data_IF_106309953364
#
_entry.id   IF_106309953364
#
_cell.length_a   1.000
_cell.length_b   1.000
_cell.length_c   1.000
_cell.angle_alpha   90.00
_cell.angle_beta   90.00
_cell.angle_gamma   90.00
#
_symmetry.space_group_name_H-M   'P 1'
#
loop_
_entity.id
_entity.type
_entity.pdbx_description
1 polymer ?
#
# COMPACT_ATOMS: atom_id res chain seq x y z
N UNK A 1 -34.11 0.70 -48.91
CA UNK A 1 -33.33 0.77 -47.61
C UNK A 1 -34.68 0.55 -46.59
N UNK A 2 -34.89 -0.84 -46.57
CA UNK A 2 -36.61 -1.36 -45.94
C UNK A 2 -35.62 -2.40 -44.93
N UNK A 3 -34.70 -2.99 -45.10
CA UNK A 3 -34.25 -4.49 -44.56
C UNK A 3 -33.39 -4.27 -43.35
N UNK A 4 -32.57 -2.75 -43.03
CA UNK A 4 -31.94 -2.54 -41.36
C UNK A 4 -32.86 -1.77 -40.99
N UNK A 5 -33.93 -1.16 -40.75
CA UNK A 5 -34.55 -0.98 -39.56
C UNK A 5 -35.38 -2.03 -39.03
N UNK A 6 -35.86 -3.18 -40.13
CA UNK A 6 -36.69 -4.14 -39.55
C UNK A 6 -35.69 -5.15 -38.61
N UNK A 7 -34.34 -4.94 -38.95
CA UNK A 7 -33.42 -5.57 -37.94
C UNK A 7 -32.57 -5.00 -36.84
N UNK A 8 -32.38 -3.90 -36.99
CA UNK A 8 -32.20 -3.18 -35.81
C UNK A 8 -33.62 -2.93 -34.34
N UNK A 9 -34.73 -2.76 -35.26
CA UNK A 9 -36.06 -3.02 -34.10
C UNK A 9 -36.46 -4.34 -33.88
N UNK A 10 -35.99 -5.72 -34.71
CA UNK A 10 -35.77 -6.99 -33.60
C UNK A 10 -34.67 -7.20 -32.73
N UNK A 11 -33.81 -6.02 -32.48
CA UNK A 11 -32.56 -6.33 -31.79
C UNK A 11 -33.35 -5.59 -30.20
N UNK A 12 -33.79 -4.03 -30.74
CA UNK A 12 -34.06 -3.67 -29.21
C UNK A 12 -35.35 -4.70 -28.87
N UNK A 13 -36.42 -4.99 -29.76
CA UNK A 13 -36.88 -5.33 -29.02
C UNK A 13 -36.91 -7.16 -28.27
N UNK A 14 -35.81 -8.07 -28.78
CA UNK A 14 -35.11 -8.93 -27.79
C UNK A 14 -34.31 -8.82 -26.55
N UNK A 15 -33.88 -7.73 -26.62
CA UNK A 15 -33.23 -7.24 -25.45
C UNK A 15 -34.12 -6.64 -24.65
N UNK A 16 -34.68 -6.10 -24.85
CA UNK A 16 -36.08 -5.58 -23.94
C UNK A 16 -37.30 -6.44 -23.17
N UNK A 17 -37.63 -7.86 -24.53
CA UNK A 17 -38.18 -8.81 -23.93
C UNK A 17 -37.47 -10.04 -23.29
N UNK A 18 -36.13 -9.94 -23.29
CA UNK A 18 -34.96 -10.59 -22.38
C UNK A 18 -34.60 -10.00 -21.34
N UNK A 19 -34.69 -8.93 -20.77
CA UNK A 19 -34.89 -7.71 -19.66
C UNK A 19 -36.08 -8.11 -18.92
N UNK A 20 -37.09 -8.46 -19.65
CA UNK A 20 -38.11 -8.50 -18.27
C UNK A 20 -38.76 -10.10 -17.91
N UNK A 21 -37.71 -10.88 -18.61
CA UNK A 21 -37.87 -12.43 -18.41
C UNK A 21 -37.01 -13.14 -17.25
N UNK A 22 -36.88 -12.33 -16.29
CA UNK A 22 -36.03 -12.64 -15.13
C UNK A 22 -36.06 -12.54 -13.90
N UNK A 23 -37.55 -11.82 -13.98
CA UNK A 23 -38.20 -11.37 -12.27
C UNK A 23 -39.75 -12.54 -11.92
N UNK A 24 -39.03 -13.81 -11.73
CA UNK A 24 -40.27 -14.81 -11.27
C UNK A 24 -39.20 -15.89 -10.54
N UNK A 25 -38.95 -15.70 -9.15
CA UNK A 25 -38.51 -16.87 -8.39
C UNK A 25 -39.46 -16.06 -6.98
N UNK A 26 -40.57 -16.28 -7.12
CA UNK A 26 -40.80 -16.01 -5.56
C UNK A 26 -41.60 -17.21 -4.91
N UNK A 27 -41.44 -16.99 -3.51
CA UNK A 27 -42.16 -17.78 -2.42
C UNK A 27 -41.35 -18.77 -1.88
N UNK A 28 -41.36 -18.49 -0.58
CA UNK A 28 -41.19 -19.24 0.79
C UNK A 28 -41.90 -18.74 1.63
N UNK A 29 -42.63 -19.64 2.38
CA UNK A 29 -43.79 -18.84 3.09
C UNK A 29 -43.29 -18.73 4.74
N UNK A 30 -43.99 -17.38 5.08
CA UNK A 30 -44.22 -17.01 6.81
C UNK A 30 -44.80 -17.76 7.54
N UNK A 31 -44.52 -17.88 9.13
CA UNK A 31 -45.84 -16.61 9.65
C UNK A 31 -44.57 -15.94 10.30
N UNK A 32 -44.81 -14.34 10.70
CA UNK A 32 -45.98 -13.48 11.23
C UNK A 32 -45.36 -13.87 12.86
N UNK A 33 -45.48 -12.83 13.42
CA UNK A 33 -46.26 -11.82 14.74
C UNK A 33 -45.15 -10.89 14.83
N UNK A 34 -45.41 -9.83 15.19
CA UNK A 34 -46.58 -8.85 15.47
C UNK A 34 -45.74 -7.22 15.41
N UNK A 35 -46.72 -6.25 14.82
CA UNK A 35 -46.89 -4.80 15.15
C UNK A 35 -45.85 -4.28 16.08
N UNK A 36 -45.50 -3.03 15.14
CA UNK A 36 -45.89 -1.70 15.89
C UNK A 36 -47.07 -0.93 15.72
N UNK A 37 -47.32 -0.19 16.34
CA UNK A 37 -47.50 0.86 15.79
C UNK A 37 -46.50 2.33 16.11
N UNK A 38 -46.40 3.25 15.64
CA UNK A 38 -46.15 4.46 14.82
C UNK A 38 -47.23 5.76 16.11
N UNK A 39 -46.16 7.10 15.64
CA UNK A 39 -46.83 8.08 16.16
C UNK A 39 -46.63 8.89 17.36
N UNK A 40 -45.83 10.15 17.74
CA UNK A 40 -46.04 11.24 17.55
C UNK A 40 -45.30 12.11 18.47
N UNK A 41 -45.34 13.38 17.78
CA UNK A 41 -44.36 14.22 18.23
C UNK A 41 -44.19 15.14 19.32
N UNK A 42 -43.26 16.15 19.35
CA UNK A 42 -43.24 17.47 20.07
C UNK A 42 -42.69 17.24 21.54
N UNK A 43 -41.73 17.55 21.81
CA UNK A 43 -41.41 18.70 23.00
C UNK A 43 -40.14 18.63 23.49
N UNK A 44 -39.46 20.32 22.99
CA UNK A 44 -37.77 20.53 23.37
C UNK A 44 -38.60 21.00 25.18
N UNK A 45 -37.72 21.65 26.22
CA UNK A 45 -36.21 20.74 26.38
C UNK A 45 -36.14 20.59 27.83
N UNK A 46 -35.08 19.21 28.32
CA UNK A 46 -34.73 19.47 29.64
C UNK A 46 -33.65 19.05 29.80
N UNK A 47 -32.82 20.17 30.48
CA UNK A 47 -31.54 20.14 30.16
C UNK A 47 -30.67 18.86 31.05
N UNK A 48 -29.86 18.53 30.22
CA UNK A 48 -29.02 17.49 31.00
C UNK A 48 -27.51 17.44 31.02
N UNK A 49 -27.27 18.00 32.09
CA UNK A 49 -25.84 18.53 32.31
C UNK A 49 -24.93 17.18 32.26
N UNK A 50 -24.11 17.85 31.70
CA UNK A 50 -22.61 17.48 31.30
C UNK A 50 -21.61 16.99 32.49
N UNK A 51 -21.43 15.64 33.03
CA UNK A 51 -20.54 15.40 34.11
C UNK A 51 -19.31 15.23 33.07
N UNK A 52 -18.33 15.66 33.07
CA UNK A 52 -17.05 15.32 32.42
C UNK A 52 -16.52 14.78 33.77
N UNK A 53 -15.59 13.76 33.32
CA UNK A 53 -14.72 13.44 34.65
C UNK A 53 -13.41 14.63 34.47
N UNK A 54 -13.58 15.07 35.79
CA UNK A 54 -12.81 16.30 36.01
C UNK A 54 -10.91 15.66 36.42
N UNK A 55 -10.34 15.98 35.37
CA UNK A 55 -8.89 16.34 35.41
C UNK A 55 -8.63 17.31 36.58
N UNK A 56 -7.89 16.87 37.35
CA UNK A 56 -7.59 17.59 38.35
C UNK A 56 -6.30 18.37 38.07
N UNK A 57 -6.04 19.90 37.41
CA UNK A 57 -4.84 21.00 37.40
C UNK A 57 -4.58 20.71 39.10
N UNK A 58 -3.24 21.32 39.03
CA UNK A 58 -2.46 21.19 40.06
C UNK A 58 -1.06 22.43 39.60
N UNK A 59 -1.33 23.52 39.68
CA UNK A 59 0.62 24.29 38.72
C UNK A 59 1.09 24.34 39.41
N UNK A 60 2.47 24.04 39.05
CA UNK A 60 3.82 24.58 39.66
C UNK A 60 4.43 24.97 38.78
N UNK A 61 4.92 25.63 38.67
CA UNK A 61 6.06 26.70 38.49
C UNK A 61 7.14 26.45 38.45
N UNK A 62 8.07 26.46 36.77
CA UNK A 62 9.67 26.85 36.93
C UNK A 62 10.66 25.96 37.98
N UNK A 63 11.07 25.26 37.77
CA UNK A 63 12.80 25.44 38.32
C UNK A 63 13.60 24.37 36.98
N UNK A 64 14.50 25.65 36.25
CA UNK A 64 15.18 25.07 35.13
C UNK A 64 16.34 24.20 36.25
N UNK A 65 16.59 22.70 35.98
CA UNK A 65 17.50 22.26 36.14
C UNK A 65 18.01 21.54 35.14
N UNK A 66 18.83 22.28 34.69
CA UNK A 66 20.08 21.67 33.40
C UNK A 66 20.15 20.48 33.76
N UNK A 67 20.88 19.73 32.85
CA UNK A 67 21.66 18.23 32.87
C UNK A 67 22.98 18.48 34.12
N UNK A 68 22.77 17.77 35.11
CA UNK A 68 24.09 17.18 36.06
C UNK A 68 24.97 17.35 34.90
N UNK A 69 26.31 17.97 35.35
CA UNK A 69 27.26 18.37 34.49
C UNK A 69 28.22 16.42 34.62
N UNK A 70 29.14 16.27 33.54
CA UNK A 70 29.60 14.69 33.88
C UNK A 70 30.27 14.96 35.04
N UNK A 71 30.30 14.13 36.08
CA UNK A 71 31.06 13.84 37.20
C UNK A 71 32.53 13.39 36.36
N UNK A 72 33.36 14.60 36.84
CA UNK A 72 35.16 14.84 36.72
C UNK A 72 35.50 13.40 37.64
N UNK A 73 35.77 12.51 37.61
CA UNK A 73 36.28 11.03 38.02
C UNK A 73 37.07 10.65 36.70
N UNK A 74 38.24 11.10 36.74
CA UNK A 74 39.63 10.52 36.44
C UNK A 74 39.59 9.06 36.26
N UNK A 75 39.76 8.86 34.95
CA UNK A 75 41.06 8.32 33.87
C UNK A 75 41.14 6.79 34.52
N UNK A 76 40.12 6.26 34.41
CA UNK A 76 40.78 4.46 34.03
C UNK A 76 41.15 4.57 32.45
N UNK A 77 42.26 4.64 32.60
CA UNK A 77 42.89 4.86 30.77
C UNK A 77 42.52 3.16 31.09
N UNK A 78 41.75 3.00 29.23
CA UNK A 78 41.28 1.80 28.99
C UNK A 78 43.28 0.87 28.39
N UNK A 79 43.34 0.07 29.14
CA UNK A 79 44.24 -0.22 28.05
C UNK A 79 44.52 -0.33 27.39
N UNK A 80 45.44 0.58 25.85
CA UNK A 80 45.43 0.10 24.55
C UNK A 80 45.02 -1.15 24.25
N UNK A 81 44.44 -1.79 23.09
CA UNK A 81 44.33 -3.03 23.33
C UNK A 81 45.85 -3.68 22.59
N UNK A 82 46.43 -4.61 23.14
CA UNK A 82 47.37 -5.07 22.56
C UNK A 82 47.25 -5.49 20.98
N UNK A 83 48.04 -4.40 19.91
CA UNK A 83 48.14 -4.73 18.78
C UNK A 83 48.71 -6.27 18.46
N UNK A 84 48.63 -7.49 19.03
CA UNK A 84 48.93 -8.49 18.45
C UNK A 84 47.74 -8.43 16.99
N UNK A 85 49.01 -8.21 15.79
CA UNK A 85 48.69 -8.24 15.08
C UNK A 85 47.48 -9.66 14.33
N UNK A 86 46.36 -9.18 14.92
CA UNK A 86 45.06 -10.33 14.27
C UNK A 86 45.54 -10.27 12.78
N UNK A 87 45.68 -11.55 12.26
CA UNK A 87 46.11 -11.08 11.03
C UNK A 87 44.79 -10.51 10.68
N UNK A 88 45.24 -9.92 9.00
CA UNK A 88 44.17 -9.25 8.13
C UNK A 88 42.91 -10.14 7.45
N UNK A 89 42.41 -11.14 8.54
CA UNK A 89 40.84 -11.09 7.67
C UNK A 89 39.93 -10.38 7.51
N UNK A 90 40.36 -9.54 6.77
CA UNK A 90 39.31 -8.72 6.43
C UNK A 90 37.82 -9.16 6.21
N UNK A 91 36.73 -8.85 6.48
CA UNK A 91 35.29 -9.01 6.02
C UNK A 91 35.41 -9.73 4.96
N UNK A 92 34.64 -11.02 4.53
CA UNK A 92 34.40 -11.17 3.63
C UNK A 92 33.49 -10.59 2.51
N UNK A 93 34.19 -10.02 1.21
CA UNK A 93 32.98 -8.88 0.49
C UNK A 93 31.51 -10.14 0.40
N UNK A 94 30.93 -8.68 0.27
CA UNK A 94 29.10 -9.42 0.71
C UNK A 94 29.59 -9.73 -0.81
N UNK A 95 28.37 -11.47 -0.29
CA UNK A 95 28.07 -12.09 -2.04
C UNK A 95 27.20 -11.60 -3.04
N UNK A 96 27.91 -11.66 -3.82
CA UNK A 96 26.54 -10.97 -5.19
C UNK A 96 25.71 -11.57 -5.55
N UNK A 97 24.36 -11.07 -5.18
CA UNK A 97 23.16 -12.02 -5.78
C UNK A 97 23.00 -11.46 -6.98
N UNK A 98 22.82 -13.00 -7.89
CA UNK A 98 22.87 -12.90 -9.63
C UNK A 98 21.74 -11.98 -9.67
N UNK A 99 21.93 -11.13 -10.52
CA UNK A 99 20.58 -10.00 -11.08
C UNK A 99 20.22 -11.42 -12.58
N UNK A 100 18.97 -11.61 -12.67
CA UNK A 100 18.52 -12.32 -14.36
C UNK A 100 18.47 -12.05 -15.01
N UNK A 101 19.26 -12.26 -16.02
CA UNK A 101 19.92 -11.70 -17.16
C UNK A 101 18.76 -12.27 -18.84
N UNK A 102 17.78 -13.16 -18.35
CA UNK A 102 16.83 -13.93 -18.98
C UNK A 102 15.37 -13.30 -17.77
N UNK A 103 14.54 -12.10 -18.54
CA UNK A 103 13.26 -11.99 -18.42
C UNK A 103 12.79 -10.44 -18.21
N UNK A 104 12.03 -10.02 -17.79
CA UNK A 104 11.61 -8.78 -18.22
C UNK A 104 12.23 -8.32 -15.92
N UNK A 105 12.55 -7.29 -16.00
CA UNK A 105 12.98 -6.98 -14.62
C UNK A 105 11.47 -6.21 -14.17
N UNK A 106 11.66 -5.63 -13.32
CA UNK A 106 10.81 -4.43 -12.27
C UNK A 106 11.36 -3.53 -13.10
N UNK A 107 10.70 -1.98 -13.30
CA UNK A 107 11.24 -0.94 -13.55
C UNK A 107 9.83 0.16 -13.54
N UNK A 108 10.66 1.35 -13.14
CA UNK A 108 9.28 2.36 -13.92
C UNK A 108 10.04 3.00 -14.88
N UNK A 109 8.95 3.38 -15.68
CA UNK A 109 9.63 4.84 -17.14
C UNK A 109 10.05 5.54 -16.81
N UNK A 110 11.18 5.98 -17.54
CA UNK A 110 12.27 7.03 -17.23
C UNK A 110 11.71 8.85 -17.15
N UNK A 111 10.49 8.40 -17.79
CA UNK A 111 9.41 9.65 -18.04
C UNK A 111 8.59 10.04 -16.87
N UNK A 112 8.45 9.51 -16.17
CA UNK A 112 7.74 9.35 -14.74
C UNK A 112 7.64 10.59 -13.63
N UNK A 113 6.98 11.34 -13.49
CA UNK A 113 7.08 12.46 -12.88
C UNK A 113 6.29 13.46 -11.82
N UNK A 114 6.15 14.43 -11.27
CA UNK A 114 5.24 14.96 -10.07
C UNK A 114 3.69 15.05 -11.06
N UNK A 115 3.00 15.08 -10.37
CA UNK A 115 1.11 15.19 -10.99
C UNK A 115 0.61 14.10 -11.93
N UNK A 116 1.72 13.32 -12.49
CA UNK A 116 1.22 12.06 -13.34
C UNK A 116 0.25 11.17 -12.52
N UNK A 117 -0.44 11.17 -13.24
CA UNK A 117 -1.78 10.15 -12.75
C UNK A 117 -2.49 8.75 -13.32
N UNK A 118 -1.03 8.26 -14.39
CA UNK A 118 -1.14 7.09 -14.74
C UNK A 118 0.39 6.21 -14.81
N UNK A 119 1.05 5.77 -14.45
CA UNK A 119 2.40 5.05 -14.38
C UNK A 119 2.68 4.24 -15.02
N UNK A 120 3.69 3.95 -15.56
CA UNK A 120 4.15 2.95 -16.81
C UNK A 120 5.64 1.83 -16.30
N UNK A 121 5.58 1.09 -16.81
CA UNK A 121 7.35 0.09 -16.61
C UNK A 121 6.92 -1.05 -16.46
N UNK A 122 7.72 -2.03 -16.21
CA UNK A 122 7.64 -3.07 -16.36
C UNK A 122 7.71 -3.96 -14.94
N UNK A 123 7.21 -5.16 -14.96
CA UNK A 123 7.51 -6.48 -14.13
C UNK A 123 7.20 -7.50 -14.67
N UNK A 124 7.87 -8.69 -14.07
CA UNK A 124 7.06 -10.45 -14.40
C UNK A 124 6.03 -10.46 -15.03
N UNK A 125 5.36 -11.05 -15.95
CA UNK A 125 4.15 -10.90 -16.77
C UNK A 125 3.20 -12.10 -15.69
N UNK A 126 2.12 -11.21 -15.81
CA UNK A 126 0.49 -11.78 -15.64
C UNK A 126 0.97 -11.32 -13.70
N UNK A 127 1.48 -10.40 -13.40
CA UNK A 127 2.04 -10.12 -12.03
C UNK A 127 1.03 -9.16 -11.01
N UNK A 128 0.22 -9.14 -9.99
CA UNK A 128 -0.27 -8.18 -9.70
C UNK A 128 0.55 -7.22 -8.03
N UNK A 129 0.62 -6.08 -9.14
CA UNK A 129 1.58 -4.89 -8.22
C UNK A 129 1.15 -3.76 -7.91
N UNK A 130 1.48 -2.98 -7.14
CA UNK A 130 1.16 -1.91 -6.07
C UNK A 130 1.90 -0.58 -6.04
N UNK A 131 1.63 0.13 -6.49
CA UNK A 131 2.04 1.58 -6.60
C UNK A 131 2.21 2.07 -4.87
N UNK A 132 3.11 2.43 -4.39
CA UNK A 132 3.27 3.06 -2.98
C UNK A 132 3.79 4.08 -3.18
N UNK A 133 4.08 5.47 -2.43
CA UNK A 133 4.53 6.47 -1.49
C UNK A 133 5.28 5.94 -0.38
N UNK A 134 6.53 5.46 -0.54
CA UNK A 134 7.16 4.74 0.70
C UNK A 134 7.65 5.92 1.69
N UNK A 135 7.79 7.24 0.95
CA UNK A 135 8.19 8.28 1.85
C UNK A 135 7.44 8.17 3.72
N UNK A 136 6.49 8.23 3.84
CA UNK A 136 5.18 8.07 4.87
C UNK A 136 4.77 6.90 4.77
N UNK A 137 5.32 5.69 5.40
CA UNK A 137 4.96 4.26 5.64
C UNK A 137 4.23 3.21 4.91
N UNK A 138 4.23 4.26 3.29
CA UNK A 138 3.78 2.91 2.42
C UNK A 138 2.46 3.24 1.73
N UNK A 139 1.72 4.60 1.67
CA UNK A 139 0.58 4.59 1.35
C UNK A 139 0.63 4.13 -0.25
N UNK A 140 -0.61 3.10 -0.23
CA UNK A 140 -1.03 2.95 -1.46
C UNK A 140 -1.76 4.17 -2.53
N UNK A 141 -0.84 3.99 -3.76
CA UNK A 141 -1.34 5.24 -4.90
C UNK A 141 -2.32 4.37 -5.86
N UNK A 142 -1.56 3.30 -6.26
CA UNK A 142 -2.83 2.80 -7.34
C UNK A 142 -1.92 1.09 -7.46
N UNK A 143 -3.27 0.18 -8.03
CA UNK A 143 -2.49 -0.73 -8.05
C UNK A 143 -3.29 -1.42 -9.79
N UNK A 144 -2.59 -2.68 -10.09
CA UNK A 144 -2.72 -3.03 -11.31
C UNK A 144 -2.10 -4.74 -11.62
N UNK A 145 -2.24 -5.03 -12.81
CA UNK A 145 -1.40 -6.19 -13.24
C UNK A 145 -0.68 -5.84 -14.27
N UNK A 146 0.74 -6.72 -14.53
CA UNK A 146 1.51 -6.59 -16.02
C UNK A 146 0.51 -7.24 -16.60
N UNK A 147 0.87 -7.13 -17.78
CA UNK A 147 0.30 -7.93 -19.18
C UNK A 147 1.10 -8.98 -19.10
N UNK A 148 1.00 -9.74 -20.45
CA UNK A 148 1.80 -10.73 -20.98
C UNK A 148 3.34 -11.11 -21.57
N UNK A 149 3.42 -9.58 -21.70
CA UNK A 149 5.18 -9.09 -21.90
C UNK A 149 5.38 -8.57 -21.26
N UNK A 150 4.88 -8.34 -20.19
CA UNK A 150 5.42 -7.71 -18.51
C UNK A 150 5.58 -6.23 -18.60
N UNK A 151 4.48 -5.65 -19.45
CA UNK A 151 4.40 -4.20 -19.36
C UNK A 151 3.07 -3.70 -18.43
N UNK A 152 3.56 -2.58 -17.41
CA UNK A 152 2.24 -2.09 -17.22
C UNK A 152 1.55 -0.60 -17.21
N UNK A 153 0.44 -0.75 -17.32
CA UNK A 153 -0.10 0.82 -17.07
C UNK A 153 -1.26 0.91 -15.40
N UNK A 154 -0.97 1.83 -14.83
CA UNK A 154 -1.46 1.72 -14.04
C UNK A 154 -1.99 3.22 -13.76
N UNK A 155 -3.19 3.65 -13.07
CA UNK A 155 -3.78 4.50 -12.90
C UNK A 155 -3.29 4.86 -11.16
N UNK A 156 -2.73 6.06 -10.86
CA UNK A 156 -2.59 6.77 -9.32
C UNK A 156 -3.50 7.75 -8.79
N UNK A 157 -3.15 8.28 -7.77
CA UNK A 157 -3.68 9.31 -7.21
C UNK A 157 -2.01 10.01 -7.60
N UNK A 158 -2.41 11.67 -8.25
CA UNK A 158 -1.73 12.44 -8.72
C UNK A 158 0.07 12.04 -7.74
N UNK A 159 0.84 12.51 -8.80
CA UNK A 159 2.03 11.71 -7.58
C UNK A 159 2.98 12.91 -7.12
N UNK A 160 3.02 12.83 -5.87
CA UNK A 160 3.42 13.78 -4.93
C UNK A 160 5.12 14.37 -5.41
N UNK A 161 5.73 15.46 -5.47
CA UNK A 161 7.01 15.71 -5.98
C UNK A 161 7.75 15.22 -4.82
N UNK A 162 8.96 15.18 -5.23
CA UNK A 162 9.98 14.65 -3.81
C UNK A 162 9.84 13.89 -3.11
N UNK A 163 9.03 12.74 -3.61
CA UNK A 163 8.79 11.88 -3.17
C UNK A 163 9.52 10.67 -3.52
N UNK A 164 9.48 9.51 -2.87
CA UNK A 164 9.85 8.09 -3.43
C UNK A 164 9.09 7.54 -3.53
N UNK A 165 8.54 6.62 -4.84
CA UNK A 165 7.64 5.80 -5.01
C UNK A 165 8.07 3.77 -5.03
N UNK A 166 7.53 3.16 -4.61
CA UNK A 166 8.00 1.87 -4.30
C UNK A 166 7.01 1.01 -5.80
N UNK A 167 7.35 0.07 -6.35
CA UNK A 167 6.42 -1.24 -6.74
C UNK A 167 6.43 -2.41 -5.75
N UNK A 168 5.44 -2.67 -5.07
CA UNK A 168 5.27 -3.94 -4.34
C UNK A 168 4.41 -4.99 -4.82
N UNK A 169 4.30 -5.90 -4.11
CA UNK A 169 3.59 -6.99 -4.86
C UNK A 169 2.09 -6.72 -4.18
N UNK A 170 1.25 -6.76 -4.87
CA UNK A 170 -0.34 -6.08 -4.39
C UNK A 170 -1.06 -7.28 -4.12
N UNK A 171 -0.85 -8.64 -4.32
CA UNK A 171 -1.57 -9.87 -4.25
C UNK A 171 -0.53 -10.83 -3.97
N UNK A 172 -0.33 -11.12 -2.75
CA UNK A 172 0.49 -12.62 -2.74
C UNK A 172 -0.10 -13.89 -3.72
N UNK A 173 0.75 -14.67 -4.56
CA UNK A 173 0.49 -15.95 -4.96
C UNK A 173 -0.28 -17.12 -3.92
N UNK A 174 -1.14 -17.67 -4.41
CA UNK A 174 -1.59 -18.79 -3.64
C UNK A 174 -0.49 -19.64 -2.70
N UNK A 175 -0.60 -19.77 -1.32
CA UNK A 175 0.27 -20.44 -1.05
C UNK A 175 1.80 -19.81 -0.39
N UNK A 176 1.95 -18.94 -1.27
CA UNK A 176 3.12 -18.01 -0.92
C UNK A 176 3.38 -16.96 0.13
N UNK A 177 3.80 -16.73 1.07
CA UNK A 177 4.17 -15.62 2.32
C UNK A 177 5.12 -14.86 1.26
N UNK A 178 4.90 -12.95 1.88
CA UNK A 178 5.63 -12.51 1.11
C UNK A 178 7.38 -12.64 0.96
N UNK A 179 7.72 -12.99 1.97
CA UNK A 179 8.75 -13.63 1.89
C UNK A 179 9.39 -14.44 0.68
N UNK A 180 8.69 -15.41 0.68
CA UNK A 180 9.03 -16.55 -0.61
C UNK A 180 8.78 -15.62 -1.79
N UNK A 181 7.95 -14.78 -1.94
CA UNK A 181 7.33 -14.60 -3.30
C UNK A 181 8.41 -13.16 -3.58
N UNK A 182 9.29 -12.71 -2.76
CA UNK A 182 10.15 -11.73 -2.24
C UNK A 182 11.58 -12.31 -3.06
N UNK A 183 11.41 -13.67 -2.45
CA UNK A 183 12.85 -14.60 -2.65
C UNK A 183 12.71 -15.42 -3.88
N UNK A 184 11.69 -15.44 -4.63
CA UNK A 184 11.24 -15.64 -6.32
C UNK A 184 11.45 -14.93 -7.12
N UNK A 185 11.87 -13.73 -6.49
CA UNK A 185 11.24 -12.54 -7.96
C UNK A 185 12.57 -11.63 -7.71
N UNK A 186 13.24 -11.64 -6.60
CA UNK A 186 14.73 -11.07 -5.94
C UNK A 186 15.59 -11.11 -7.38
N UNK A 187 15.97 -12.24 -8.18
CA UNK A 187 16.51 -12.34 -9.37
C UNK A 187 15.90 -11.36 -10.53
N UNK A 188 14.77 -10.86 -10.45
CA UNK A 188 13.88 -9.75 -11.54
C UNK A 188 14.15 -8.41 -11.11
N UNK A 189 14.35 -7.96 -9.52
CA UNK A 189 14.70 -6.47 -9.05
C UNK A 189 15.12 -5.48 -10.06
N UNK A 190 14.34 -4.44 -9.48
CA UNK A 190 14.90 -3.24 -10.06
C UNK A 190 15.99 -2.91 -9.66
N UNK A 191 17.21 -1.97 -10.26
CA UNK A 191 18.12 -1.01 -9.73
C UNK A 191 17.77 -0.23 -8.07
N UNK A 192 16.52 0.21 -8.13
CA UNK A 192 16.03 0.66 -6.93
C UNK A 192 14.96 -0.08 -5.87
N UNK A 193 16.18 -1.52 -6.50
CA UNK A 193 15.23 -2.13 -5.17
C UNK A 193 15.61 -1.83 -3.49
N UNK A 194 14.61 -1.96 -2.55
CA UNK A 194 14.88 -1.56 -1.06
C UNK A 194 13.45 -2.74 -0.60
N UNK A 195 13.98 -2.75 1.03
CA UNK A 195 13.69 -3.47 1.85
C UNK A 195 13.36 -2.44 2.76
N UNK A 196 12.64 -2.18 3.12
CA UNK A 196 12.07 -1.40 3.82
C UNK A 196 11.32 -2.06 5.57
N UNK A 197 11.86 -1.82 6.88
CA UNK A 197 11.68 -2.86 7.89
C UNK A 197 10.36 -2.25 8.29
N UNK A 198 9.27 -3.22 8.74
CA UNK A 198 7.77 -2.25 8.74
C UNK A 198 7.20 -1.64 7.75
N UNK A 199 7.84 -1.32 7.04
CA UNK A 199 7.02 -0.77 5.75
C UNK A 199 6.55 -1.46 4.40
N UNK A 200 7.74 -2.33 3.72
CA UNK A 200 7.61 -3.46 3.24
C UNK A 200 8.74 -3.76 1.80
N UNK A 201 8.53 -5.09 1.11
CA UNK A 201 9.58 -5.07 0.39
C UNK A 201 9.45 -4.86 -1.20
N UNK A 202 10.69 -3.90 -1.88
CA UNK A 202 9.92 -2.94 -2.93
C UNK A 202 10.57 -3.68 -4.13
N UNK A 203 10.36 -4.29 -4.99
CA UNK A 203 11.32 -4.68 -5.74
C UNK A 203 11.90 -3.48 -7.18
N UNK A 204 11.42 -2.33 -6.92
CA UNK A 204 12.13 -1.10 -7.39
C UNK A 204 11.63 0.03 -6.91
N UNK A 205 12.46 0.91 -6.75
CA UNK A 205 11.55 2.26 -6.23
C UNK A 205 12.30 3.60 -6.72
N UNK A 206 11.86 4.65 -6.90
CA UNK A 206 12.33 6.03 -7.82
C UNK A 206 11.73 7.06 -6.96
N UNK A 207 12.65 7.87 -7.24
CA UNK A 207 12.70 9.23 -6.83
C UNK A 207 11.82 10.18 -7.93
N UNK A 208 10.41 10.67 -7.46
CA UNK A 208 9.86 11.62 -8.30
C UNK A 208 10.23 12.79 -8.36
N UNK A 209 10.88 13.41 -9.23
CA UNK A 209 11.47 14.97 -8.91
C UNK A 209 10.11 16.31 -9.37
#
# INVERSE_FOLDING_TARGET
>A
MSKNKRFMQLRIYLFVLGSLLLLTVACGNTPENNLLPEAEATTAPVVATATAPASSETASESQNTGYPAPSDESSLAYPAPENTAAADEGYPPPSEVPIATDGVRFSFASDTKAGDTVVRGTAPPNLSIAILDITLNGVVLGQGVSDADGNFEISVSPLPASRRIGLAFARLEDGLTLSEMGDKYYPYRGDGFMNLPNVGLFMETMLIE
#
